data_IF_389306561792
#
_entry.id   IF_389306561792
#
_cell.length_a   1.000
_cell.length_b   1.000
_cell.length_c   1.000
_cell.angle_alpha   90.00
_cell.angle_beta   90.00
_cell.angle_gamma   90.00
#
_symmetry.space_group_name_H-M   'P 1'
#
loop_
_entity.id
_entity.type
_entity.pdbx_description
1 polymer ?
#
# COMPACT_ATOMS: atom_id res chain seq x y z
N UNK A 1 -29.29 15.16 -9.33
CA UNK A 1 -28.34 14.24 -8.90
C UNK A 1 -27.50 13.74 -9.16
N UNK A 2 -26.43 14.04 -8.66
CA UNK A 2 -25.05 13.67 -8.98
C UNK A 2 -25.00 12.24 -9.03
N UNK A 3 -24.52 12.01 -10.56
CA UNK A 3 -23.95 10.37 -10.75
C UNK A 3 -22.32 10.42 -9.94
N UNK A 4 -22.15 9.17 -8.80
CA UNK A 4 -21.53 9.23 -8.78
C UNK A 4 -20.33 8.20 -8.94
N UNK A 5 -19.43 8.46 -9.04
CA UNK A 5 -18.46 6.88 -9.76
C UNK A 5 -18.30 5.97 -8.70
N UNK A 6 -18.37 4.98 -9.22
CA UNK A 6 -18.09 4.10 -8.06
C UNK A 6 -16.26 3.75 -8.36
N UNK A 7 -15.58 3.56 -7.46
CA UNK A 7 -14.29 3.18 -7.59
C UNK A 7 -13.84 2.19 -7.13
N UNK A 8 -12.78 1.21 -7.24
CA UNK A 8 -12.52 0.25 -6.28
C UNK A 8 -11.13 0.53 -5.57
N UNK A 9 -10.70 0.60 -4.39
CA UNK A 9 -10.08 0.86 -3.07
C UNK A 9 -8.70 0.10 -2.88
N UNK A 10 -7.39 -0.51 -3.37
CA UNK A 10 -6.58 -1.64 -2.54
C UNK A 10 -6.24 -0.63 -1.33
N UNK A 11 -6.41 -0.76 0.31
CA UNK A 11 -5.62 -0.62 1.26
C UNK A 11 -4.64 -1.66 1.42
N UNK A 12 -3.12 -1.16 1.47
CA UNK A 12 -2.51 -2.05 1.92
C UNK A 12 -1.79 -1.56 3.32
N UNK A 13 -1.69 -2.52 4.14
CA UNK A 13 -1.26 -1.84 6.15
C UNK A 13 0.21 -3.28 6.18
N UNK A 14 0.97 -2.09 6.21
CA UNK A 14 2.65 -2.59 6.84
C UNK A 14 2.44 -2.97 8.70
N UNK A 15 2.17 -4.05 8.95
CA UNK A 15 2.29 -4.06 10.52
C UNK A 15 3.22 -4.63 11.16
N UNK A 16 3.94 -5.30 10.67
CA UNK A 16 5.12 -5.78 11.13
C UNK A 16 6.02 -4.68 11.64
N UNK A 17 6.26 -3.38 11.38
CA UNK A 17 6.70 -2.48 11.74
C UNK A 17 7.31 -2.54 13.69
N UNK A 18 8.09 -2.82 14.31
CA UNK A 18 8.02 -2.66 15.62
C UNK A 18 7.80 -0.75 16.47
N UNK A 19 7.03 -1.18 17.13
CA UNK A 19 6.60 0.24 17.55
C UNK A 19 8.24 0.76 18.22
N UNK A 20 9.61 0.28 18.89
CA UNK A 20 10.91 0.76 18.67
C UNK A 20 11.54 0.36 17.60
N UNK A 21 12.26 1.17 16.73
CA UNK A 21 13.42 1.49 16.50
C UNK A 21 12.84 0.54 14.64
N UNK A 22 13.23 -0.49 14.16
CA UNK A 22 13.24 -0.82 12.73
C UNK A 22 13.26 -2.57 12.26
N UNK A 23 12.33 -2.90 11.88
CA UNK A 23 12.49 -4.13 11.13
C UNK A 23 13.65 -5.18 11.75
N UNK A 24 14.59 -6.02 12.35
CA UNK A 24 15.61 -6.57 12.32
C UNK A 24 16.06 -7.05 10.80
N UNK A 25 14.99 -7.20 9.70
CA UNK A 25 15.41 -7.75 8.32
C UNK A 25 14.23 -6.70 7.23
N UNK A 26 15.40 -6.23 6.12
CA UNK A 26 14.36 -6.32 5.20
C UNK A 26 13.17 -7.03 4.47
N UNK A 27 13.21 -8.28 4.52
CA UNK A 27 12.64 -9.17 3.44
C UNK A 27 10.94 -8.65 3.73
N UNK A 28 10.07 -8.61 4.55
CA UNK A 28 8.94 -8.34 5.02
C UNK A 28 8.52 -6.95 4.43
N UNK A 29 9.63 -6.07 4.60
CA UNK A 29 9.21 -4.84 3.87
C UNK A 29 9.47 -4.69 2.17
N UNK A 30 10.31 -5.17 1.50
CA UNK A 30 10.51 -5.92 0.11
C UNK A 30 9.58 -6.33 -0.28
N UNK A 31 8.83 -6.91 0.29
CA UNK A 31 8.10 -8.40 0.05
C UNK A 31 6.55 -7.58 -0.13
N UNK A 32 6.97 -6.56 0.53
CA UNK A 32 5.36 -5.75 1.19
C UNK A 32 4.98 -4.51 -0.05
N UNK A 33 6.10 -3.91 -0.28
CA UNK A 33 6.47 -3.28 -1.79
C UNK A 33 6.47 -4.03 -3.39
N UNK A 34 7.13 -4.94 -3.01
CA UNK A 34 6.59 -5.80 -4.57
C UNK A 34 5.38 -5.81 -4.75
N UNK A 35 4.39 -6.22 -3.22
CA UNK A 35 2.90 -6.80 -3.70
C UNK A 35 2.36 -5.69 -4.15
N UNK A 36 2.21 -4.35 -3.40
CA UNK A 36 2.10 -3.05 -3.72
C UNK A 36 2.06 -2.64 -5.01
N UNK A 37 2.96 -2.78 -5.44
CA UNK A 37 3.71 -2.33 -7.03
C UNK A 37 3.18 -3.64 -7.93
N UNK A 38 3.24 -4.25 -7.67
CA UNK A 38 2.05 -5.17 -8.29
C UNK A 38 0.42 -5.25 -8.64
N UNK A 39 0.24 -5.01 -7.91
CA UNK A 39 -1.28 -4.74 -7.85
C UNK A 39 -1.78 -4.04 -7.86
N UNK A 40 -0.82 -2.60 -7.78
CA UNK A 40 -1.79 -1.28 -8.59
C UNK A 40 -1.81 -1.06 -9.69
N UNK A 41 -2.65 -0.69 -10.59
CA UNK A 41 -3.19 -0.72 -11.82
C UNK A 41 -2.44 0.50 -12.46
N UNK A 42 -1.92 0.53 -13.81
CA UNK A 42 -1.15 1.40 -14.73
C UNK A 42 -1.79 2.96 -14.81
N UNK A 43 -3.51 2.60 -15.08
CA UNK A 43 -3.86 3.64 -14.95
C UNK A 43 -4.62 4.83 -14.12
N UNK A 44 -4.12 4.06 -12.78
CA UNK A 44 -4.05 4.46 -11.32
C UNK A 44 -3.15 5.66 -11.32
N UNK A 45 -4.10 7.04 -10.17
CA UNK A 45 -3.15 7.96 -10.07
C UNK A 45 -1.79 7.57 -9.14
N UNK A 46 -1.20 8.96 -8.23
CA UNK A 46 -0.30 8.40 -7.09
C UNK A 46 -1.07 7.54 -6.00
N UNK A 47 -0.11 6.56 -5.78
CA UNK A 47 -0.29 5.89 -4.64
C UNK A 47 -0.43 6.82 -3.27
N UNK A 48 -1.25 6.73 -2.38
CA UNK A 48 -1.02 7.43 -1.49
C UNK A 48 -0.29 6.53 -0.10
N UNK A 49 0.24 6.93 0.61
CA UNK A 49 1.17 6.81 1.39
C UNK A 49 0.61 7.53 2.66
N UNK A 50 0.77 6.49 3.64
CA UNK A 50 0.85 7.66 5.27
C UNK A 50 1.34 6.43 6.03
N UNK A 51 1.69 6.73 7.97
CA UNK A 51 1.84 6.38 8.27
C UNK A 51 1.18 6.62 9.93
#
# INVERSE_FOLDING_TARGET
KGYHEIRELRLFHFTSWPDHGVPCYATGLLGFVRQVKFLNPLEAGPIVVHC
#
